data_IF_197164988976
#
_entry.id   IF_197164988976
#
_cell.length_a   1.000
_cell.length_b   1.000
_cell.length_c   1.000
_cell.angle_alpha   90.00
_cell.angle_beta   90.00
_cell.angle_gamma   90.00
#
_symmetry.space_group_name_H-M   'P 1'
#
loop_
_entity.id
_entity.type
_entity.pdbx_description
1 polymer ?
#
# COMPACT_ATOMS: atom_id res chain seq x y z
N UNK A 1 -29.37 9.48 -3.02
CA UNK A 1 -28.87 9.56 -1.66
C UNK A 1 -28.61 8.74 -0.88
N UNK A 2 -29.06 7.63 -1.21
CA UNK A 2 -29.10 6.08 -0.44
C UNK A 2 -27.13 5.86 -1.17
N UNK A 3 -26.60 6.00 -1.98
CA UNK A 3 -25.55 5.42 -2.35
C UNK A 3 -24.20 6.19 -1.89
N UNK A 4 -24.54 7.21 -1.50
CA UNK A 4 -23.61 8.50 -0.90
C UNK A 4 -23.38 8.05 0.39
N UNK A 5 -24.61 7.86 1.02
CA UNK A 5 -24.12 6.87 2.35
C UNK A 5 -23.48 6.20 2.52
N UNK A 6 -23.86 5.06 1.98
CA UNK A 6 -22.93 3.95 2.01
C UNK A 6 -21.65 3.52 1.45
N UNK A 7 -20.87 4.96 0.91
CA UNK A 7 -19.74 4.39 0.39
C UNK A 7 -18.95 5.56 1.41
N UNK A 8 -19.74 6.68 2.26
CA UNK A 8 -19.16 7.07 3.14
C UNK A 8 -18.78 6.31 4.54
N UNK A 9 -19.54 5.60 4.43
CA UNK A 9 -19.78 4.35 5.81
C UNK A 9 -18.76 3.49 5.35
N UNK A 10 -18.34 3.34 4.62
CA UNK A 10 -17.57 2.31 3.90
C UNK A 10 -16.00 2.56 4.29
N UNK A 11 -15.82 3.76 3.92
CA UNK A 11 -14.49 4.89 3.88
C UNK A 11 -14.36 5.08 5.02
N UNK A 12 -15.11 5.25 6.16
CA UNK A 12 -14.73 5.53 7.80
C UNK A 12 -14.36 3.73 8.83
N UNK A 13 -15.12 3.02 8.27
CA UNK A 13 -15.36 2.21 8.93
C UNK A 13 -13.93 1.16 8.94
N UNK A 14 -13.52 0.72 7.52
CA UNK A 14 -12.34 -0.13 7.07
C UNK A 14 -11.31 0.46 7.58
N UNK A 15 -10.79 1.33 7.98
CA UNK A 15 -9.64 2.11 8.11
C UNK A 15 -9.38 1.98 9.84
N UNK A 16 -10.47 2.18 11.06
CA UNK A 16 -10.25 2.02 11.83
C UNK A 16 -10.22 0.80 12.58
N UNK A 17 -11.50 -0.18 11.80
CA UNK A 17 -11.22 -1.64 12.03
C UNK A 17 -9.42 -2.20 12.40
N UNK A 18 -9.22 -1.54 11.04
CA UNK A 18 -7.56 -2.40 11.09
C UNK A 18 -6.46 -1.85 11.65
N UNK A 19 -6.57 -0.39 12.23
CA UNK A 19 -5.60 0.64 13.17
C UNK A 19 -6.08 -0.16 14.47
N UNK A 20 -7.15 -0.59 14.84
CA UNK A 20 -7.18 -1.13 16.50
C UNK A 20 -6.99 -2.99 16.55
N UNK A 21 -6.97 -3.46 15.33
CA UNK A 21 -6.91 -4.90 15.69
C UNK A 21 -5.09 -4.71 15.51
N UNK A 22 -4.45 -3.99 14.96
CA UNK A 22 -2.81 -3.87 15.05
C UNK A 22 -2.25 -3.72 16.23
N UNK A 23 -2.83 -2.70 17.26
CA UNK A 23 -2.92 -2.09 18.80
C UNK A 23 -3.47 -3.17 19.65
N UNK A 24 -4.16 -4.43 19.41
CA UNK A 24 -4.95 -5.18 20.51
C UNK A 24 -4.37 -6.54 20.47
N UNK A 25 -3.60 -6.89 19.22
CA UNK A 25 -2.66 -8.03 18.99
C UNK A 25 -1.72 -7.91 18.56
N UNK A 26 -1.24 -8.29 20.38
CA UNK A 26 0.63 -8.87 20.17
C UNK A 26 0.87 -9.48 19.25
N UNK A 27 1.78 -8.87 18.52
CA UNK A 27 2.86 -9.63 17.62
C UNK A 27 2.28 -11.74 17.20
N UNK A 28 1.09 -11.25 16.36
CA UNK A 28 0.70 -12.16 15.54
C UNK A 28 1.42 -12.13 14.45
N UNK A 29 2.58 -12.80 13.70
CA UNK A 29 3.44 -12.69 12.75
C UNK A 29 2.26 -12.97 11.31
N UNK A 30 1.89 -11.71 11.14
CA UNK A 30 1.51 -12.26 9.09
C UNK A 30 3.19 -12.09 8.91
N UNK A 31 3.32 -13.51 8.46
CA UNK A 31 4.44 -13.43 7.69
C UNK A 31 3.67 -13.55 6.32
N UNK A 32 4.58 -12.73 5.81
CA UNK A 32 4.62 -11.89 4.03
C UNK A 32 4.56 -13.12 3.31
N UNK A 33 5.14 -14.45 3.79
CA UNK A 33 5.43 -15.59 2.60
C UNK A 33 6.75 -14.98 1.80
N UNK A 34 7.40 -13.77 1.91
CA UNK A 34 8.15 -13.68 1.01
C UNK A 34 9.54 -13.79 2.59
N UNK A 35 10.30 -14.35 2.52
CA UNK A 35 11.52 -14.36 3.61
C UNK A 35 12.46 -13.04 3.39
N UNK A 36 12.57 -12.85 2.42
CA UNK A 36 13.39 -11.35 2.37
C UNK A 36 12.96 -10.06 2.85
N UNK A 37 11.08 -10.27 2.71
CA UNK A 37 10.77 -9.13 3.90
C UNK A 37 10.23 -9.21 4.99
N UNK A 38 9.56 -10.55 5.37
CA UNK A 38 9.96 -10.93 6.96
C UNK A 38 11.10 -10.92 7.84
N UNK A 39 12.40 -11.17 6.87
CA UNK A 39 13.48 -10.27 7.75
C UNK A 39 13.56 -8.77 7.66
N UNK A 40 13.42 -8.00 6.21
CA UNK A 40 13.04 -6.47 6.64
C UNK A 40 12.37 -5.83 7.82
N UNK A 41 11.10 -6.51 7.92
CA UNK A 41 10.03 -5.98 8.94
C UNK A 41 10.98 -6.28 10.31
N UNK A 42 11.43 -7.33 10.90
CA UNK A 42 12.31 -7.88 12.25
C UNK A 42 13.28 -6.91 11.83
N UNK A 43 14.32 -6.20 10.69
CA UNK A 43 15.38 -5.21 11.23
C UNK A 43 14.75 -4.26 11.82
N UNK A 44 13.75 -3.66 11.10
CA UNK A 44 12.81 -2.46 11.42
C UNK A 44 11.90 -2.96 13.06
N UNK A 45 11.86 -3.51 13.42
CA UNK A 45 11.14 -3.88 14.57
C UNK A 45 11.99 -3.84 15.71
N UNK A 46 13.86 -4.33 15.73
CA UNK A 46 14.20 -4.72 16.78
C UNK A 46 14.94 -3.07 17.03
N UNK A 47 14.74 -2.24 15.96
CA UNK A 47 15.82 -0.98 16.44
C UNK A 47 15.14 0.18 17.11
N UNK A 48 15.08 0.28 18.23
CA UNK A 48 14.45 1.74 18.69
C UNK A 48 15.02 3.17 18.58
N UNK A 49 15.93 3.11 17.56
CA UNK A 49 16.00 4.42 16.88
C UNK A 49 16.08 4.74 15.38
N UNK A 50 15.20 5.71 15.08
CA UNK A 50 14.87 6.10 13.62
C UNK A 50 15.54 6.15 12.61
N UNK A 51 16.56 5.10 12.68
CA UNK A 51 17.31 4.94 11.31
C UNK A 51 17.37 3.75 10.52
N UNK A 52 16.89 3.70 9.23
CA UNK A 52 16.43 2.22 8.59
C UNK A 52 17.92 1.73 8.45
N UNK A 53 18.35 0.41 8.32
CA UNK A 53 18.85 -0.38 7.42
C UNK A 53 19.48 0.74 5.86
N UNK A 54 20.89 0.80 5.53
CA UNK A 54 21.03 1.39 4.44
C UNK A 54 20.63 1.01 3.05
N UNK A 55 20.63 -0.51 2.89
CA UNK A 55 19.83 -1.21 2.01
C UNK A 55 18.19 -0.97 1.64
N UNK A 56 17.62 -1.18 2.95
CA UNK A 56 16.39 -1.11 3.86
C UNK A 56 15.63 0.73 2.61
N UNK A 57 16.42 1.32 2.83
CA UNK A 57 16.37 2.56 2.89
C UNK A 57 16.80 3.38 1.22
N UNK A 58 17.47 2.51 0.38
CA UNK A 58 17.89 2.49 -0.76
C UNK A 58 16.71 1.94 -1.85
N UNK A 59 15.78 0.87 -0.99
CA UNK A 59 15.11 0.15 -1.40
C UNK A 59 13.69 1.08 -1.38
N UNK A 60 13.24 1.67 -0.70
CA UNK A 60 12.79 2.33 -0.10
C UNK A 60 12.47 3.69 -1.21
N UNK A 61 13.68 4.59 -1.14
CA UNK A 61 13.70 5.56 -1.89
C UNK A 61 13.80 5.17 -3.68
N UNK A 62 14.32 4.18 -3.91
CA UNK A 62 14.09 3.75 -5.59
C UNK A 62 12.70 3.24 -5.79
N UNK A 63 11.77 2.59 -4.98
CA UNK A 63 10.51 2.47 -5.01
C UNK A 63 9.55 3.72 -5.32
N UNK A 64 10.08 4.92 -4.23
CA UNK A 64 9.29 6.39 -4.14
C UNK A 64 9.59 7.00 -5.96
N UNK A 65 10.85 6.69 -6.05
CA UNK A 65 11.32 7.36 -7.09
C UNK A 65 10.74 6.44 -8.39
N UNK A 66 10.17 5.58 -8.36
CA UNK A 66 9.27 4.63 -9.61
C UNK A 66 7.96 5.50 -9.36
N UNK A 67 7.43 5.21 -8.10
CA UNK A 67 6.23 5.81 -7.72
C UNK A 67 6.08 7.31 -8.37
N UNK A 68 7.15 8.21 -8.32
CA UNK A 68 7.32 9.83 -9.16
C UNK A 68 6.61 9.52 -10.87
N UNK A 69 6.84 8.34 -11.13
CA UNK A 69 6.50 8.36 -12.66
C UNK A 69 4.77 7.68 -13.22
N UNK A 70 3.97 7.53 -12.14
CA UNK A 70 3.21 6.81 -12.17
C UNK A 70 2.10 8.45 -12.98
N UNK A 71 1.17 7.85 -13.86
CA UNK A 71 0.30 8.36 -14.21
C UNK A 71 -0.49 9.12 -13.26
N UNK A 72 -1.62 9.80 -13.59
CA UNK A 72 -2.78 10.19 -12.47
C UNK A 72 -3.74 8.86 -12.70
N UNK A 73 -3.94 8.57 -13.25
CA UNK A 73 -4.97 7.94 -13.23
C UNK A 73 -3.93 6.18 -12.50
N UNK A 74 -2.99 6.02 -12.64
CA UNK A 74 -1.95 4.88 -12.02
C UNK A 74 -2.12 5.20 -10.52
N UNK A 75 -2.16 6.98 -9.85
CA UNK A 75 -1.75 7.38 -9.10
C UNK A 75 -3.11 6.53 -7.96
N UNK A 76 -4.19 7.62 -8.65
CA UNK A 76 -5.43 7.41 -8.11
C UNK A 76 -5.70 5.87 -7.51
N UNK A 77 -5.33 5.16 -8.43
CA UNK A 77 -5.33 3.70 -8.23
C UNK A 77 -4.60 3.36 -6.84
N UNK A 78 -3.22 3.84 -7.03
CA UNK A 78 -2.40 3.28 -5.57
C UNK A 78 -2.80 4.10 -4.69
N UNK A 79 -3.22 5.16 -4.57
CA UNK A 79 -4.12 6.07 -3.17
C UNK A 79 -5.41 5.01 -2.96
N UNK A 80 -5.86 4.54 -4.18
CA UNK A 80 -7.13 3.42 -2.88
C UNK A 80 -6.66 2.16 -3.03
N UNK A 81 -5.46 1.67 -2.78
CA UNK A 81 -4.53 0.55 -2.55
C UNK A 81 -4.15 0.94 -0.93
N UNK A 82 -3.47 2.31 -0.80
CA UNK A 82 -2.93 3.00 0.39
C UNK A 82 -4.30 3.11 1.44
N UNK A 83 -5.67 3.61 0.89
CA UNK A 83 -6.45 3.70 1.83
C UNK A 83 -7.37 2.09 2.02
N UNK A 84 -6.79 1.31 1.80
CA UNK A 84 -7.14 -0.21 2.13
C UNK A 84 -8.30 -0.99 1.05
N UNK A 85 -8.26 -0.23 -0.06
CA UNK A 85 -9.45 -0.75 -0.72
C UNK A 85 -8.47 -2.31 -1.99
N UNK A 86 -9.61 -2.85 -1.78
CA UNK A 86 -8.57 -4.33 -2.70
C UNK A 86 -8.93 -3.83 -3.84
N UNK A 87 -8.42 -4.57 -5.36
CA UNK A 87 -8.49 -5.14 -6.76
C UNK A 87 -10.24 -4.85 -7.39
N UNK A 88 -10.80 -5.47 -6.16
CA UNK A 88 -12.32 -5.61 -6.68
C UNK A 88 -13.17 -4.44 -6.61
N UNK A 89 -12.56 -3.77 -5.59
CA UNK A 89 -13.19 -2.67 -5.32
C UNK A 89 -13.06 -1.03 -6.45
N UNK A 90 -11.90 -1.18 -7.20
CA UNK A 90 -11.37 -0.03 -8.04
C UNK A 90 -12.82 0.23 -9.15
N UNK A 91 -13.00 -0.96 -9.99
CA UNK A 91 -14.25 -0.69 -10.62
C UNK A 91 -15.28 0.48 -10.32
N UNK A 92 -15.73 -0.04 -8.99
CA UNK A 92 -16.39 0.65 -8.73
C UNK A 92 -16.18 2.01 -8.19
N UNK A 93 -15.29 2.38 -7.21
CA UNK A 93 -14.70 3.50 -6.88
C UNK A 93 -14.44 4.53 -7.84
N UNK A 94 -13.56 4.27 -9.00
CA UNK A 94 -13.18 4.84 -10.36
C UNK A 94 -13.56 4.59 -11.19
N UNK A 95 -15.15 4.23 -11.22
CA UNK A 95 -15.69 4.29 -12.51
C UNK A 95 -15.26 3.99 -13.71
N UNK A 96 -14.88 2.70 -14.25
CA UNK A 96 -14.11 2.45 -14.48
C UNK A 96 -14.13 0.80 -15.06
N UNK A 97 -13.80 -0.07 -16.17
CA UNK A 97 -14.49 -1.40 -16.55
C UNK A 97 -13.29 -2.43 -15.51
N UNK A 98 -13.82 -3.25 -15.02
CA UNK A 98 -12.67 -4.27 -14.50
C UNK A 98 -11.56 -4.60 -15.63
N UNK A 99 -11.85 -4.96 -16.66
CA UNK A 99 -10.56 -5.03 -17.41
C UNK A 99 -9.80 -3.32 -17.78
N UNK A 100 -10.31 -2.46 -17.54
CA UNK A 100 -9.49 -0.98 -17.88
C UNK A 100 -8.41 -1.38 -16.49
N UNK A 101 -9.11 -1.42 -15.20
CA UNK A 101 -8.28 -1.47 -14.21
C UNK A 101 -7.32 -2.80 -14.25
N UNK A 102 -7.23 -3.65 -14.89
CA UNK A 102 -6.45 -4.95 -14.80
C UNK A 102 -4.87 -4.34 -16.14
N UNK A 103 -5.57 -3.31 -16.49
CA UNK A 103 -4.36 -2.91 -17.39
C UNK A 103 -3.94 -1.94 -16.23
N UNK A 104 -4.06 -1.17 -15.88
CA UNK A 104 -4.00 -0.24 -15.31
C UNK A 104 -3.14 -1.22 -14.29
N UNK A 105 -3.57 -1.85 -13.79
CA UNK A 105 -2.66 -2.66 -12.36
C UNK A 105 -1.42 -3.12 -12.93
N UNK A 106 -1.64 -3.71 -14.18
CA UNK A 106 -0.47 -4.41 -15.28
C UNK A 106 0.68 -3.53 -15.41
N UNK A 107 0.38 -2.24 -15.46
CA UNK A 107 1.17 -0.68 -15.83
C UNK A 107 1.86 -0.84 -14.58
N UNK A 108 0.48 -0.22 -13.70
CA UNK A 108 0.79 0.39 -12.02
C UNK A 108 2.25 -0.81 -11.66
N UNK A 109 2.08 -2.19 -11.47
CA UNK A 109 2.88 -3.14 -11.13
C UNK A 109 4.27 -3.23 -12.04
N UNK A 110 4.37 -2.95 -13.40
CA UNK A 110 5.39 -2.90 -14.14
C UNK A 110 6.39 -1.59 -13.95
N UNK A 111 5.66 -0.77 -13.15
CA UNK A 111 6.72 0.64 -12.90
C UNK A 111 7.16 0.78 -11.73
N UNK A 112 6.10 -0.07 -10.61
CA UNK A 112 6.64 -0.10 -9.09
C UNK A 112 7.74 -1.12 -9.40
N UNK A 113 7.87 -2.22 -10.07
CA UNK A 113 9.11 -3.32 -10.37
C UNK A 113 8.31 -4.08 -9.26
N UNK A 114 7.03 -4.34 -8.99
CA UNK A 114 6.29 -5.34 -8.31
C UNK A 114 5.69 -6.45 -9.23
N UNK A 115 5.51 -7.91 -8.48
CA UNK A 115 5.12 -8.74 -9.08
C UNK A 115 3.44 -9.23 -8.79
N UNK A 116 3.07 -8.23 -7.82
CA UNK A 116 1.78 -8.90 -7.67
C UNK A 116 1.04 -7.40 -6.65
N UNK A 117 -0.72 -7.87 -6.16
CA UNK A 117 -0.84 -6.77 -5.55
C UNK A 117 -0.34 -7.64 -3.99
N UNK A 118 -0.27 -8.39 -3.31
CA UNK A 118 0.37 -8.58 -2.46
C UNK A 118 1.71 -8.14 -1.94
N UNK A 119 2.64 -8.10 -3.04
CA UNK A 119 4.14 -7.25 -2.97
C UNK A 119 3.88 -5.74 -2.57
N UNK A 120 2.69 -5.42 -3.89
CA UNK A 120 2.82 -3.97 -3.55
C UNK A 120 2.22 -3.31 -2.08
N UNK A 121 1.13 -4.52 -1.22
CA UNK A 121 0.81 -4.11 -0.21
C UNK A 121 1.80 -3.98 0.97
N UNK A 122 2.83 -4.53 0.84
CA UNK A 122 3.93 -5.11 2.16
C UNK A 122 4.63 -3.47 1.64
N UNK A 123 4.89 -3.26 0.24
CA UNK A 123 5.55 -1.70 -0.19
C UNK A 123 4.80 -0.74 0.86
N UNK A 124 3.38 -0.61 0.76
CA UNK A 124 2.61 0.29 1.25
C UNK A 124 2.42 0.21 2.68
N UNK A 125 2.47 -0.43 3.31
CA UNK A 125 2.49 -0.94 5.07
C UNK A 125 3.97 -0.22 5.46
N UNK A 126 5.43 -0.75 4.44
CA UNK A 126 6.70 -0.61 4.74
C UNK A 126 6.40 1.10 4.84
N UNK A 127 6.24 1.86 3.94
CA UNK A 127 6.17 3.45 3.95
C UNK A 127 4.98 3.69 5.13
N UNK A 128 4.08 3.55 5.04
CA UNK A 128 2.79 3.54 6.48
C UNK A 128 3.49 3.55 7.42
N UNK A 129 4.26 2.50 8.18
CA UNK A 129 5.28 1.98 9.04
C UNK A 129 6.37 3.07 9.37
N UNK A 130 6.72 3.13 8.51
CA UNK A 130 8.12 4.42 8.37
C UNK A 130 7.40 6.26 8.40
N UNK A 131 5.92 6.47 8.21
CA UNK A 131 5.77 7.82 8.13
C UNK A 131 6.09 8.55 7.15
N UNK A 132 6.14 7.70 6.02
CA UNK A 132 6.69 8.22 4.84
C UNK A 132 5.66 7.98 3.44
N UNK A 133 4.04 7.55 3.33
CA UNK A 133 3.43 7.44 3.16
C UNK A 133 3.18 8.62 2.25
N UNK A 134 3.50 9.53 2.35
CA UNK A 134 3.30 10.61 1.05
C UNK A 134 4.19 11.15 0.14
N UNK A 135 5.48 10.44 -0.01
CA UNK A 135 6.17 10.10 -0.97
C UNK A 135 6.09 9.27 -1.96
N UNK A 136 4.99 8.53 -1.71
CA UNK A 136 4.15 7.71 -2.84
C UNK A 136 3.35 8.52 -3.69
N UNK A 137 2.64 9.27 -3.67
CA UNK A 137 1.79 10.89 -3.76
C UNK A 137 2.57 11.68 -4.50
N UNK A 138 3.72 12.25 -3.91
CA UNK A 138 4.35 12.87 -4.82
C UNK A 138 4.76 13.08 -5.48
N UNK A 139 4.81 14.26 -6.63
CA UNK A 139 5.40 14.65 -8.25
C UNK A 139 6.79 15.12 -7.81
#
# INVERSE_FOLDING_TARGET
MLVVATVLSRQFVKPINKSLAAVRGGAEMVASGIPEIDELLAAIRERPTGTLPPDVEARLRGFAERASTLTGTERTILQYYMDGYTVKDIPELACISASTVKTHNRNLYRKLDVDSFDELKVYIELFASCGRSSELLNK
#
